data_IF_223514497909
#
_entry.id   IF_223514497909
#
_cell.length_a   1.000
_cell.length_b   1.000
_cell.length_c   1.000
_cell.angle_alpha   90.00
_cell.angle_beta   90.00
_cell.angle_gamma   90.00
#
_symmetry.space_group_name_H-M   'P 1'
#
loop_
_entity.id
_entity.type
_entity.pdbx_description
1 polymer ?
#
# COMPACT_ATOMS: atom_id res chain seq x y z
N UNK A 1 -17.15 4.15 -19.12
CA UNK A 1 -18.78 5.01 -19.23
C UNK A 1 -18.35 6.31 -18.74
N UNK A 2 -19.48 7.02 -19.20
CA UNK A 2 -19.36 8.75 -18.83
C UNK A 2 -18.79 8.53 -17.45
N UNK A 3 -18.17 9.65 -16.95
CA UNK A 3 -18.08 9.97 -15.42
C UNK A 3 -19.32 10.14 -15.69
N UNK A 4 -20.34 9.74 -13.93
CA UNK A 4 -21.51 10.11 -13.71
C UNK A 4 -21.50 11.45 -12.82
N UNK A 5 -22.06 12.36 -13.07
CA UNK A 5 -22.48 13.27 -11.94
C UNK A 5 -22.43 12.80 -10.95
N UNK A 6 -21.87 13.51 -9.93
CA UNK A 6 -21.52 12.94 -8.32
C UNK A 6 -23.32 13.00 -7.53
N UNK A 7 -23.97 14.14 -7.94
CA UNK A 7 -25.69 13.61 -7.67
C UNK A 7 -26.73 12.94 -8.22
N UNK A 8 -25.88 11.98 -9.08
CA UNK A 8 -26.46 11.47 -9.95
C UNK A 8 -26.01 9.77 -9.35
N UNK A 9 -24.82 9.83 -8.81
CA UNK A 9 -24.79 8.39 -8.56
C UNK A 9 -24.65 8.44 -6.95
N UNK A 10 -24.97 9.89 -6.39
CA UNK A 10 -25.67 9.61 -4.34
C UNK A 10 -27.00 9.13 -4.88
N UNK A 11 -27.85 9.81 -5.69
CA UNK A 11 -29.46 9.55 -6.15
C UNK A 11 -29.66 8.09 -6.42
N UNK A 12 -28.49 7.49 -7.23
CA UNK A 12 -28.59 5.87 -7.62
C UNK A 12 -27.82 5.16 -6.14
N UNK A 13 -27.30 5.48 -5.37
CA UNK A 13 -26.61 4.55 -4.38
C UNK A 13 -28.02 4.62 -3.36
N UNK A 14 -28.71 5.48 -2.84
CA UNK A 14 -29.53 5.78 -1.83
C UNK A 14 -31.07 4.99 -2.40
N UNK A 15 -31.07 4.70 -3.65
CA UNK A 15 -32.20 4.53 -4.38
C UNK A 15 -31.66 2.65 -3.93
N UNK A 16 -30.62 2.17 -4.05
CA UNK A 16 -30.46 0.74 -4.57
C UNK A 16 -29.82 -0.08 -3.65
N UNK A 17 -29.17 0.96 -2.48
CA UNK A 17 -28.20 0.44 -1.71
C UNK A 17 -29.07 0.76 -0.03
N UNK A 18 -29.71 -0.19 0.32
CA UNK A 18 -30.00 -0.19 1.49
C UNK A 18 -28.88 0.60 3.07
N UNK A 19 -27.54 0.29 2.77
CA UNK A 19 -26.46 0.94 3.43
C UNK A 19 -26.88 2.71 3.30
N UNK A 20 -26.43 3.14 1.74
CA UNK A 20 -26.50 4.11 2.20
C UNK A 20 -27.86 4.66 2.18
N UNK A 21 -29.14 4.39 1.66
CA UNK A 21 -30.68 4.66 2.10
C UNK A 21 -30.76 5.25 3.51
N UNK A 22 -30.05 3.94 4.53
CA UNK A 22 -29.96 4.68 5.54
C UNK A 22 -28.58 5.60 6.26
N UNK A 23 -28.13 5.78 5.97
CA UNK A 23 -26.71 6.59 5.89
C UNK A 23 -27.37 8.30 5.41
N UNK A 24 -27.81 8.23 4.16
CA UNK A 24 -27.84 9.34 3.70
C UNK A 24 -29.50 9.91 4.03
N UNK A 25 -30.25 9.06 4.96
CA UNK A 25 -31.59 9.12 5.33
C UNK A 25 -31.85 10.84 5.77
N UNK A 26 -31.12 11.31 6.20
CA UNK A 26 -31.32 12.89 6.70
C UNK A 26 -30.79 13.93 5.78
N UNK A 27 -29.98 13.56 4.67
CA UNK A 27 -29.80 14.30 3.88
C UNK A 27 -30.72 14.98 2.60
N UNK A 28 -30.86 16.35 2.47
CA UNK A 28 -31.52 16.40 1.48
C UNK A 28 -31.83 15.92 -0.06
N UNK A 29 -32.86 15.73 -0.63
CA UNK A 29 -32.79 15.29 -2.01
C UNK A 29 -31.90 15.40 -3.15
N UNK A 30 -31.56 16.98 -3.35
CA UNK A 30 -29.77 17.20 -3.78
C UNK A 30 -28.92 17.34 -3.22
N UNK A 31 -27.78 17.17 -3.68
CA UNK A 31 -26.26 17.17 -2.48
C UNK A 31 -25.50 17.43 -3.82
N UNK A 32 -25.42 18.63 -3.83
CA UNK A 32 -24.37 19.13 -4.69
C UNK A 32 -22.53 19.26 -4.72
N UNK A 33 -22.11 18.80 -3.31
CA UNK A 33 -20.85 18.85 -3.44
C UNK A 33 -20.55 17.35 -2.24
N UNK A 34 -19.71 16.97 -2.56
CA UNK A 34 -18.69 15.62 -1.70
C UNK A 34 -18.86 16.24 -0.35
N UNK A 35 -18.25 17.39 0.08
CA UNK A 35 -18.37 17.24 1.59
C UNK A 35 -19.20 17.81 1.84
N UNK A 36 -20.62 17.71 1.68
CA UNK A 36 -22.27 18.06 2.14
C UNK A 36 -22.97 16.25 2.69
N UNK A 37 -21.92 15.59 2.14
CA UNK A 37 -21.60 13.80 2.14
C UNK A 37 -21.03 13.62 3.77
N UNK A 38 -21.63 12.57 4.64
CA UNK A 38 -21.31 12.15 5.72
C UNK A 38 -19.74 11.44 5.26
N UNK A 39 -18.78 11.64 6.30
CA UNK A 39 -17.99 10.37 5.81
C UNK A 39 -18.34 9.09 6.67
N UNK A 40 -18.32 7.93 5.41
CA UNK A 40 -18.84 6.94 5.49
C UNK A 40 -18.23 6.09 7.01
N UNK A 41 -18.86 5.68 7.32
CA UNK A 41 -18.34 4.78 9.01
C UNK A 41 -17.70 3.10 8.50
N UNK A 42 -16.40 3.81 7.92
CA UNK A 42 -15.53 1.91 7.71
C UNK A 42 -15.91 0.93 8.60
N UNK A 43 -16.37 0.61 9.90
CA UNK A 43 -17.05 -0.44 10.41
C UNK A 43 -17.98 -0.99 9.71
N UNK A 44 -19.13 0.34 9.90
CA UNK A 44 -20.47 -0.10 9.68
C UNK A 44 -20.57 -0.43 8.17
N UNK A 45 -19.95 0.20 7.25
CA UNK A 45 -19.56 0.14 5.87
C UNK A 45 -19.26 -1.50 5.52
N UNK A 46 -18.32 -2.58 5.94
CA UNK A 46 -17.97 -3.52 6.40
C UNK A 46 -18.52 -4.42 7.01
N UNK A 47 -19.26 -4.00 8.15
CA UNK A 47 -20.25 -4.76 8.35
C UNK A 47 -21.34 -4.98 7.86
N UNK A 48 -22.05 -3.93 6.85
CA UNK A 48 -22.90 -4.45 5.76
C UNK A 48 -22.48 -4.71 4.64
N UNK A 49 -21.19 -4.85 3.92
CA UNK A 49 -20.94 -5.93 3.23
C UNK A 49 -20.64 -7.39 3.45
N UNK A 50 -21.52 -7.91 3.85
CA UNK A 50 -21.78 -9.07 4.03
C UNK A 50 -21.78 -10.11 3.10
N UNK A 51 -20.98 -11.02 2.57
CA UNK A 51 -21.17 -12.05 0.94
C UNK A 51 -22.59 -12.81 1.58
N UNK A 52 -23.42 -12.99 2.70
CA UNK A 52 -24.81 -13.70 2.80
C UNK A 52 -25.66 -12.62 2.94
N UNK A 53 -25.53 -11.43 3.52
CA UNK A 53 -26.76 -10.38 3.39
C UNK A 53 -25.95 -9.19 3.41
N UNK A 54 -25.95 -9.17 2.24
CA UNK A 54 -24.63 -7.49 1.44
C UNK A 54 -26.09 -6.50 1.17
N UNK A 55 -25.92 -5.17 2.30
CA UNK A 55 -27.01 -4.45 2.02
C UNK A 55 -26.32 -3.31 1.88
N UNK A 56 -24.80 -3.20 1.22
CA UNK A 56 -24.06 -2.26 0.44
C UNK A 56 -24.16 -2.28 -1.01
N UNK A 57 -24.61 -3.46 -1.71
CA UNK A 57 -24.44 -3.46 -2.94
C UNK A 57 -25.50 -3.11 -3.81
N UNK A 58 -25.74 -2.23 -4.64
CA UNK A 58 -27.07 -1.80 -5.63
C UNK A 58 -27.74 -2.72 -6.72
N UNK A 59 -27.43 -3.96 -6.93
CA UNK A 59 -27.85 -5.11 -7.48
C UNK A 59 -27.49 -6.54 -6.92
N UNK A 60 -28.01 -7.59 -7.22
CA UNK A 60 -27.66 -8.75 -7.18
C UNK A 60 -26.26 -9.00 -7.62
N UNK A 61 -25.63 -10.45 -7.57
CA UNK A 61 -24.30 -10.47 -7.75
C UNK A 61 -24.90 -11.72 -9.25
N UNK A 62 -25.18 -11.16 -10.36
CA UNK A 62 -25.25 -11.73 -11.60
C UNK A 62 -24.29 -12.03 -12.41
N UNK A 63 -23.06 -10.91 -12.06
CA UNK A 63 -22.00 -11.17 -12.78
C UNK A 63 -20.84 -10.07 -12.10
N UNK A 64 -20.12 -10.93 -11.41
CA UNK A 64 -19.22 -9.72 -10.55
C UNK A 64 -17.52 -10.34 -10.60
N UNK A 65 -16.67 -9.89 -10.57
CA UNK A 65 -15.20 -10.55 -9.85
C UNK A 65 -15.56 -9.98 -8.18
N UNK A 66 -15.07 -11.16 -7.98
CA UNK A 66 -14.88 -10.93 -6.05
C UNK A 66 -13.36 -10.76 -5.51
N UNK A 67 -13.14 -9.85 -4.79
CA UNK A 67 -11.76 -9.67 -4.30
C UNK A 67 -11.73 -9.72 -2.89
N UNK A 68 -11.25 -10.16 -2.27
CA UNK A 68 -10.72 -10.24 -0.49
C UNK A 68 -9.50 -9.24 -0.03
N UNK A 69 -9.59 -8.18 0.50
CA UNK A 69 -8.72 -7.59 1.16
C UNK A 69 -8.30 -8.13 2.44
N UNK A 70 -6.75 -7.73 2.59
CA UNK A 70 -6.57 -8.57 3.67
C UNK A 70 -6.38 -8.19 4.91
N UNK A 71 -7.82 -8.34 5.89
CA UNK A 71 -7.86 -8.20 7.47
C UNK A 71 -6.24 -8.63 8.02
N UNK A 72 -5.12 -8.58 8.48
CA UNK A 72 -4.62 -9.01 9.47
C UNK A 72 -4.95 -9.56 11.06
N UNK A 73 -6.21 -8.32 11.27
CA UNK A 73 -6.64 -8.17 12.45
C UNK A 73 -8.22 -8.30 12.71
N UNK A 74 -9.29 -8.92 11.42
CA UNK A 74 -10.51 -8.48 11.57
C UNK A 74 -10.86 -8.95 10.37
N UNK A 75 -12.69 -9.35 10.12
CA UNK A 75 -13.29 -9.81 9.59
C UNK A 75 -13.07 -9.64 7.75
N UNK A 76 -12.76 -11.12 6.53
CA UNK A 76 -12.51 -10.67 5.31
C UNK A 76 -13.67 -8.97 5.06
N UNK A 77 -12.59 -8.13 4.18
CA UNK A 77 -13.66 -7.40 3.89
C UNK A 77 -13.22 -7.86 2.04
N UNK A 78 -14.50 -7.58 1.28
CA UNK A 78 -14.75 -8.17 0.18
C UNK A 78 -14.95 -7.14 -0.86
N UNK A 79 -14.77 -7.24 -1.85
CA UNK A 79 -14.88 -5.90 -2.93
C UNK A 79 -14.90 -6.43 -4.65
N UNK A 80 -16.51 -6.11 -5.27
CA UNK A 80 -17.03 -6.43 -6.05
C UNK A 80 -16.71 -5.62 -6.80
N UNK A 81 -16.65 -6.03 -8.57
CA UNK A 81 -16.74 -5.23 -9.79
C UNK A 81 -17.58 -5.98 -10.70
N UNK A 82 -18.52 -5.19 -11.28
CA UNK A 82 -19.27 -5.72 -12.35
C UNK A 82 -17.68 -6.12 -13.55
N UNK A 83 -18.43 -6.68 -14.71
CA UNK A 83 -17.04 -6.64 -15.32
C UNK A 83 -16.61 -5.30 -16.70
N UNK A 84 -17.66 -4.99 -16.30
CA UNK A 84 -17.39 -3.37 -17.17
C UNK A 84 -16.41 -2.49 -16.10
N UNK A 85 -16.97 -2.30 -14.69
CA UNK A 85 -15.92 -1.35 -13.54
C UNK A 85 -14.34 -2.29 -13.44
N UNK A 86 -14.54 -3.46 -13.59
CA UNK A 86 -13.03 -4.35 -13.93
C UNK A 86 -12.04 -3.71 -15.00
N UNK A 87 -13.13 -3.83 -16.26
CA UNK A 87 -12.88 -3.59 -17.24
C UNK A 87 -12.12 -2.34 -17.35
N UNK A 88 -13.15 -1.37 -17.35
CA UNK A 88 -12.28 0.52 -16.53
C UNK A 88 -11.57 0.87 -16.12
N UNK A 89 -11.29 -0.01 -14.87
CA UNK A 89 -10.53 0.49 -13.87
C UNK A 89 -9.04 -0.29 -14.36
N UNK A 90 -9.08 -1.66 -15.30
CA UNK A 90 -7.59 -2.16 -15.46
C UNK A 90 -7.36 -1.26 -16.16
N UNK A 91 -8.40 -0.65 -17.36
CA UNK A 91 -7.95 0.21 -18.66
C UNK A 91 -7.33 1.63 -18.14
N UNK A 92 -7.92 2.19 -17.26
CA UNK A 92 -7.08 3.39 -16.78
C UNK A 92 -6.15 3.63 -16.02
N UNK A 93 -6.09 2.12 -15.45
CA UNK A 93 -4.46 2.23 -14.88
C UNK A 93 -3.35 1.80 -16.37
N UNK A 94 -3.77 0.84 -16.55
CA UNK A 94 -3.14 0.00 -17.91
C UNK A 94 -2.54 1.76 -18.85
N UNK A 95 -3.35 2.90 -18.85
CA UNK A 95 -2.63 3.86 -19.65
C UNK A 95 -2.00 4.63 -18.46
N UNK A 96 -1.93 4.53 -16.95
CA UNK A 96 -1.25 4.96 -16.53
C UNK A 96 -0.02 4.84 -16.43
N UNK A 97 0.40 3.12 -16.64
CA UNK A 97 1.77 2.86 -17.15
C UNK A 97 2.74 3.12 -17.75
N UNK A 98 2.04 3.51 -18.86
CA UNK A 98 2.65 4.32 -20.05
C UNK A 98 3.53 5.83 -19.67
N UNK A 99 2.92 6.79 -18.55
CA UNK A 99 3.19 7.46 -18.34
C UNK A 99 3.98 7.02 -16.72
N UNK A 100 4.40 5.89 -16.52
CA UNK A 100 5.13 5.29 -15.98
C UNK A 100 6.64 4.87 -16.47
N UNK A 101 6.49 4.66 -17.50
CA UNK A 101 7.68 4.33 -18.69
C UNK A 101 7.25 3.14 -19.30
N UNK A 102 5.95 2.29 -19.22
CA UNK A 102 5.82 1.23 -20.20
C UNK A 102 5.58 1.26 -21.32
N UNK A 103 6.47 0.61 -22.55
CA UNK A 103 6.98 1.03 -23.49
C UNK A 103 6.72 -0.15 -24.80
N UNK A 104 6.10 0.39 -25.98
CA UNK A 104 5.97 -0.88 -26.94
C UNK A 104 7.01 -1.98 -26.76
N UNK A 105 6.50 -3.38 -26.89
CA UNK A 105 7.65 -4.03 -26.76
C UNK A 105 7.99 -5.01 -25.69
N UNK A 106 7.83 -4.05 -24.72
CA UNK A 106 8.45 -4.31 -23.10
C UNK A 106 8.26 -5.61 -22.68
N UNK A 107 8.67 -6.72 -22.53
CA UNK A 107 8.38 -7.82 -21.84
C UNK A 107 8.45 -7.64 -20.01
N UNK A 108 7.15 -7.99 -19.32
CA UNK A 108 6.90 -7.37 -18.33
C UNK A 108 6.79 -9.06 -17.43
N UNK A 109 7.25 -9.03 -16.75
CA UNK A 109 7.32 -10.03 -15.49
C UNK A 109 6.24 -9.82 -14.55
N UNK A 110 5.55 -10.81 -14.68
CA UNK A 110 4.04 -9.56 -12.89
C UNK A 110 4.59 -11.14 -12.07
N UNK A 111 5.24 -10.63 -11.18
CA UNK A 111 5.68 -11.44 -9.80
C UNK A 111 4.86 -11.26 -8.76
N UNK A 112 3.64 -10.27 -8.78
CA UNK A 112 2.64 -10.31 -7.91
C UNK A 112 1.97 -11.69 -7.23
N UNK A 113 1.24 -11.62 -6.14
CA UNK A 113 0.54 -13.25 -5.58
C UNK A 113 -0.71 -13.04 -6.05
N UNK A 114 -1.32 -14.47 -6.73
CA UNK A 114 -2.51 -14.53 -6.35
C UNK A 114 -3.04 -16.03 -5.75
N UNK A 115 -4.24 -16.15 -6.11
CA UNK A 115 -5.27 -17.08 -4.86
C UNK A 115 -5.98 -16.34 -3.94
N UNK A 116 -6.39 -16.88 -3.28
CA UNK A 116 -7.48 -16.76 -2.48
C UNK A 116 -8.07 -15.43 -2.09
N UNK A 117 -8.63 -14.96 -3.73
CA UNK A 117 -9.55 -13.90 -3.47
C UNK A 117 -8.45 -12.45 -3.81
N UNK A 118 -6.90 -12.80 -3.79
CA UNK A 118 -6.09 -11.91 -3.61
C UNK A 118 -6.06 -11.28 -4.98
N UNK A 119 -6.36 -9.77 -5.37
CA UNK A 119 -6.52 -8.99 -6.63
C UNK A 119 -5.09 -8.71 -7.30
N UNK A 120 -4.05 -8.40 -6.44
CA UNK A 120 -2.74 -7.78 -7.23
C UNK A 120 -2.05 -8.23 -8.59
N UNK A 121 -2.11 -9.74 -8.57
CA UNK A 121 -1.55 -10.36 -10.00
C UNK A 121 -2.26 -10.44 -11.13
N UNK A 122 -4.18 -10.12 -10.48
CA UNK A 122 -5.15 -10.13 -11.88
C UNK A 122 -5.04 -9.32 -12.56
N UNK A 123 -5.10 -7.92 -11.40
CA UNK A 123 -5.05 -6.37 -11.75
C UNK A 123 -3.88 -6.24 -12.95
N UNK A 124 -2.44 -6.21 -12.13
CA UNK A 124 -1.44 -5.68 -12.96
C UNK A 124 -1.54 -6.79 -14.32
N UNK A 125 -1.93 -8.13 -14.31
CA UNK A 125 -2.16 -8.85 -15.44
C UNK A 125 -3.02 -7.88 -16.52
N UNK A 126 -4.37 -7.90 -16.09
CA UNK A 126 -5.18 -7.18 -16.63
C UNK A 126 -5.00 -5.15 -17.04
N UNK A 127 -4.69 -4.58 -16.23
CA UNK A 127 -4.19 -3.53 -16.73
C UNK A 127 -3.03 -3.48 -17.88
N UNK A 128 -1.71 -4.43 -17.69
CA UNK A 128 -0.81 -4.76 -18.75
C UNK A 128 -1.60 -4.90 -19.84
N UNK A 129 -2.37 -5.69 -19.69
CA UNK A 129 -3.68 -5.90 -20.78
C UNK A 129 -4.36 -5.41 -21.56
N UNK A 130 -4.84 -4.56 -20.93
CA UNK A 130 -5.84 -3.10 -21.27
C UNK A 130 -4.42 -1.77 -21.48
N UNK A 131 -3.37 -1.95 -21.31
CA UNK A 131 -2.55 -0.66 -21.59
C UNK A 131 -2.33 -0.55 -23.52
N UNK A 132 -2.68 0.75 -23.47
CA UNK A 132 -2.26 1.51 -24.71
C UNK A 132 -1.47 0.64 -25.77
N UNK A 133 -0.60 0.42 -25.12
CA UNK A 133 0.76 -0.02 -25.83
C UNK A 133 1.25 -1.74 -25.66
N UNK A 134 1.55 -1.93 -27.21
CA UNK A 134 1.64 -3.59 -27.43
C UNK A 134 2.73 -3.88 -26.24
N UNK A 135 2.54 -4.95 -25.60
CA UNK A 135 3.44 -5.51 -24.26
C UNK A 135 3.54 -7.41 -24.14
N UNK A 136 4.53 -7.87 -23.95
CA UNK A 136 4.61 -9.02 -23.95
C UNK A 136 4.67 -9.51 -22.42
N UNK A 137 3.71 -10.49 -21.92
CA UNK A 137 3.27 -10.52 -20.05
C UNK A 137 3.45 -11.82 -20.05
N UNK A 138 4.57 -11.96 -18.78
CA UNK A 138 5.25 -13.01 -18.31
C UNK A 138 4.50 -13.68 -17.37
N UNK A 139 3.48 -13.76 -16.87
CA UNK A 139 2.46 -14.52 -15.47
C UNK A 139 3.26 -15.61 -14.75
N UNK A 140 4.55 -14.49 -13.91
CA UNK A 140 5.44 -16.12 -13.37
C UNK A 140 4.84 -16.29 -11.56
N UNK A 141 4.58 -15.27 -10.98
CA UNK A 141 3.48 -14.74 -9.73
C UNK A 141 4.61 -14.83 -8.36
N UNK A 142 4.77 -13.94 -7.31
CA UNK A 142 5.25 -14.17 -6.45
C UNK A 142 5.78 -15.24 -5.69
N UNK A 143 4.95 -16.14 -5.66
CA UNK A 143 5.35 -17.76 -4.94
C UNK A 143 6.24 -17.87 -5.22
N UNK A 144 6.71 -17.83 -7.01
CA UNK A 144 7.91 -19.25 -7.89
C UNK A 144 8.95 -19.21 -7.25
N UNK A 145 9.73 -20.02 -7.28
CA UNK A 145 10.86 -20.35 -6.79
C UNK A 145 12.00 -19.32 -7.13
N UNK A 146 12.90 -18.75 -6.61
CA UNK A 146 13.77 -17.29 -7.36
C UNK A 146 14.75 -18.14 -8.64
N UNK A 147 14.96 -18.85 -7.94
CA UNK A 147 15.96 -20.00 -9.33
C UNK A 147 15.21 -20.03 -10.73
N UNK A 148 14.01 -20.55 -10.82
CA UNK A 148 13.42 -20.65 -11.77
C UNK A 148 12.80 -18.61 -12.29
N UNK A 149 12.43 -18.20 -11.46
CA UNK A 149 11.57 -16.85 -11.70
C UNK A 149 13.15 -15.95 -12.56
N UNK A 150 14.57 -16.12 -11.64
CA UNK A 150 15.17 -15.77 -12.47
C UNK A 150 15.96 -16.25 -13.92
N UNK A 151 15.68 -17.28 -13.76
CA UNK A 151 16.26 -18.04 -15.51
C UNK A 151 14.92 -17.55 -16.18
N UNK A 152 13.75 -17.54 -16.11
CA UNK A 152 12.74 -16.81 -16.58
C UNK A 152 13.14 -15.50 -16.94
N UNK A 153 13.70 -14.69 -16.07
CA UNK A 153 13.90 -12.96 -16.51
C UNK A 153 15.10 -13.36 -17.47
N UNK A 154 16.49 -13.99 -17.24
CA UNK A 154 17.26 -14.22 -18.75
C UNK A 154 16.62 -14.70 -19.73
N UNK A 155 16.49 -15.75 -19.59
CA UNK A 155 15.74 -16.42 -21.05
C UNK A 155 14.63 -15.76 -21.84
N UNK A 156 14.10 -14.54 -21.36
CA UNK A 156 13.22 -13.92 -21.88
C UNK A 156 13.62 -12.38 -22.26
N UNK A 157 15.22 -12.14 -21.97
CA UNK A 157 15.46 -11.07 -21.87
C UNK A 157 14.59 -9.83 -21.29
N UNK A 158 14.06 -10.22 -19.79
CA UNK A 158 12.80 -9.38 -19.32
C UNK A 158 12.99 -7.85 -18.92
N UNK A 159 12.48 -6.77 -20.04
CA UNK A 159 12.83 -5.60 -19.53
C UNK A 159 11.77 -4.68 -18.19
N UNK A 160 10.89 -5.00 -17.82
CA UNK A 160 10.40 -4.32 -16.77
C UNK A 160 9.84 -5.92 -15.78
N UNK A 161 10.31 -5.50 -14.67
CA UNK A 161 9.49 -6.56 -13.73
C UNK A 161 8.73 -5.56 -12.54
N UNK A 162 7.38 -6.53 -12.31
CA UNK A 162 6.71 -6.01 -11.59
C UNK A 162 6.42 -6.36 -10.12
N UNK A 163 5.95 -5.74 -9.15
CA UNK A 163 6.33 -6.67 -7.88
C UNK A 163 5.68 -5.78 -6.90
N UNK A 164 6.18 -6.37 -5.26
CA UNK A 164 5.85 -5.33 -4.31
C UNK A 164 7.14 -5.36 -4.23
N UNK A 165 7.75 -3.81 -3.34
CA UNK A 165 9.30 -3.82 -2.98
C UNK A 165 9.76 -4.58 -1.83
N UNK A 166 8.71 -5.67 -1.30
CA UNK A 166 9.36 -6.79 -0.35
C UNK A 166 10.02 -8.06 -1.61
N UNK A 167 9.07 -7.77 -2.81
CA UNK A 167 9.09 -9.02 -3.41
C UNK A 167 10.81 -8.91 -4.07
N UNK A 168 10.65 -7.11 -4.85
CA UNK A 168 11.80 -7.45 -5.38
C UNK A 168 13.07 -7.33 -4.60
N UNK A 169 12.94 -6.87 -3.17
CA UNK A 169 14.20 -6.64 -2.36
C UNK A 169 14.83 -8.21 -2.00
N UNK A 170 13.86 -9.49 -1.82
CA UNK A 170 14.02 -10.48 -1.69
C UNK A 170 14.74 -11.07 -2.91
N UNK A 171 14.10 -10.54 -4.41
CA UNK A 171 14.76 -11.33 -5.57
C UNK A 171 16.19 -10.86 -5.67
N UNK A 172 16.78 -9.29 -5.36
CA UNK A 172 17.45 -8.66 -5.52
C UNK A 172 18.67 -9.18 -4.25
N UNK A 173 18.32 -9.47 -3.08
CA UNK A 173 19.40 -10.40 -2.01
C UNK A 173 20.09 -11.62 -2.50
N UNK A 174 18.69 -12.35 -3.24
CA UNK A 174 19.11 -13.60 -3.64
C UNK A 174 19.98 -13.71 -5.17
N UNK A 175 19.61 -12.74 -5.69
CA UNK A 175 20.71 -12.55 -6.89
C UNK A 175 21.98 -12.11 -7.01
N UNK A 176 22.23 -11.06 -5.93
CA UNK A 176 23.74 -10.50 -5.34
C UNK A 176 24.34 -11.53 -4.46
N UNK A 177 23.94 -12.70 -4.05
CA UNK A 177 24.89 -13.53 -2.89
C UNK A 177 24.74 -14.44 -3.94
N UNK A 178 24.01 -14.69 -5.38
CA UNK A 178 24.58 -15.96 -6.03
C UNK A 178 25.92 -15.04 -7.37
N UNK A 179 26.11 -13.92 -6.79
CA UNK A 179 26.73 -13.09 -8.12
C UNK A 179 26.63 -12.94 -9.21
N UNK A 180 24.90 -12.99 -9.36
CA UNK A 180 24.34 -12.58 -10.32
C UNK A 180 23.38 -11.50 -10.50
N UNK A 181 23.37 -10.48 -11.85
CA UNK A 181 22.85 -9.39 -11.81
C UNK A 181 21.76 -9.45 -13.44
N UNK A 182 20.69 -8.59 -12.99
CA UNK A 182 19.90 -8.68 -14.18
C UNK A 182 20.15 -6.83 -15.37
N UNK A 183 20.96 -7.00 -16.11
CA UNK A 183 21.17 -6.03 -16.67
C UNK A 183 20.20 -5.41 -17.85
N UNK A 184 19.45 -6.69 -17.80
CA UNK A 184 18.44 -6.66 -19.23
C UNK A 184 16.97 -5.69 -18.64
N UNK A 185 17.05 -5.68 -17.43
CA UNK A 185 15.87 -4.67 -16.28
C UNK A 185 15.94 -3.48 -16.47
N UNK A 186 14.96 -2.94 -17.04
CA UNK A 186 15.15 -1.17 -17.25
C UNK A 186 14.09 -0.77 -16.45
N UNK A 187 13.17 -1.52 -16.00
CA UNK A 187 12.09 -0.97 -14.83
C UNK A 187 11.52 -1.56 -14.07
N UNK A 188 11.61 -0.87 -12.64
CA UNK A 188 10.86 -2.09 -11.64
C UNK A 188 9.88 -1.29 -11.47
N UNK A 189 8.73 -1.85 -11.56
CA UNK A 189 7.75 -1.14 -11.07
C UNK A 189 7.02 -2.34 -10.22
N UNK A 190 6.91 -1.40 -9.14
CA UNK A 190 6.65 -1.77 -7.75
C UNK A 190 5.13 -0.99 -7.15
N UNK A 191 4.23 -1.86 -6.16
CA UNK A 191 3.16 -1.56 -5.86
C UNK A 191 2.48 -2.16 -4.43
N UNK A 192 1.67 -1.44 -3.83
CA UNK A 192 0.94 -2.63 -2.46
C UNK A 192 1.30 -2.06 -1.60
N UNK A 193 2.95 -1.92 -1.79
CA UNK A 193 3.75 -1.34 -0.16
C UNK A 193 4.33 0.47 -0.86
N UNK A 194 5.12 0.69 -0.15
CA UNK A 194 5.91 2.42 -0.35
C UNK A 194 7.45 1.49 -0.74
N UNK A 195 8.32 2.40 -1.56
CA UNK A 195 9.67 2.04 -1.70
C UNK A 195 10.45 2.78 -1.00
N UNK A 196 11.02 2.78 -0.25
CA UNK A 196 12.02 3.22 0.51
C UNK A 196 13.29 3.47 0.23
N UNK A 197 14.10 4.97 0.19
CA UNK A 197 15.81 5.07 0.29
C UNK A 197 16.38 3.78 0.64
N UNK A 198 16.38 3.29 1.49
CA UNK A 198 17.14 1.98 2.52
C UNK A 198 17.22 1.05 1.07
N UNK A 199 16.53 0.97 0.54
CA UNK A 199 16.33 -0.30 -0.21
C UNK A 199 16.86 0.02 -1.95
N UNK A 200 16.87 1.16 -2.15
CA UNK A 200 17.58 1.05 -3.54
C UNK A 200 18.85 1.09 -3.76
N UNK A 201 20.29 0.91 -2.68
CA UNK A 201 21.17 0.34 -3.23
C UNK A 201 21.35 -1.09 -3.72
N UNK A 202 20.14 -1.91 -2.69
CA UNK A 202 19.85 -3.05 -3.22
C UNK A 202 19.43 -3.48 -4.35
N UNK A 203 18.52 -2.97 -4.48
CA UNK A 203 17.76 -3.00 -6.00
C UNK A 203 19.04 -2.56 -7.14
N UNK A 204 19.14 -1.55 -7.47
CA UNK A 204 20.49 -1.32 -7.85
C UNK A 204 21.60 -2.45 -8.20
N UNK A 205 22.09 -2.78 -7.26
CA UNK A 205 23.33 -3.65 -7.30
C UNK A 205 22.74 -5.27 -7.82
N UNK A 206 21.07 -5.31 -8.05
CA UNK A 206 21.05 -6.49 -8.75
C UNK A 206 20.48 -6.27 -10.08
N UNK A 207 20.19 -5.32 -10.31
CA UNK A 207 19.33 -4.57 -11.36
C UNK A 207 20.01 -3.33 -11.96
N UNK A 208 21.11 -3.06 -12.02
CA UNK A 208 22.04 -2.07 -12.69
C UNK A 208 21.17 -1.09 -13.44
N UNK A 209 20.57 -1.15 -14.32
CA UNK A 209 20.25 -0.58 -15.47
C UNK A 209 18.71 -0.40 -15.23
N UNK A 210 18.23 -0.84 -14.06
CA UNK A 210 16.82 -0.72 -13.83
C UNK A 210 16.26 1.07 -12.83
N UNK A 211 15.69 1.52 -13.61
CA UNK A 211 14.92 2.25 -13.03
C UNK A 211 13.38 2.19 -12.12
N UNK A 212 13.30 1.70 -10.21
CA UNK A 212 12.00 1.63 -9.95
C UNK A 212 11.50 2.87 -10.15
N UNK A 213 10.08 2.45 -10.28
CA UNK A 213 8.81 3.52 -10.97
C UNK A 213 7.51 3.00 -10.21
N UNK A 214 6.91 3.09 -9.12
CA UNK A 214 5.29 3.42 -9.10
C UNK A 214 4.57 2.95 -9.95
N UNK A 215 4.05 1.55 -9.63
CA UNK A 215 2.85 1.41 -10.39
C UNK A 215 1.87 2.10 -11.12
N UNK A 216 1.59 3.10 -9.48
CA UNK A 216 0.40 4.02 -9.42
C UNK A 216 -0.32 3.93 -7.75
N UNK A 217 -1.05 4.39 -7.27
CA UNK A 217 -1.88 4.36 -5.95
C UNK A 217 -3.49 3.74 -6.93
N UNK A 218 -3.74 2.06 -6.23
CA UNK A 218 -5.02 1.76 -5.84
C UNK A 218 -5.39 0.91 -4.80
N UNK A 219 -6.73 1.19 -4.57
CA UNK A 219 -7.03 -0.26 -3.25
C UNK A 219 -8.15 -1.01 -4.19
N UNK A 220 -8.06 -2.52 -3.48
CA UNK A 220 -9.05 -3.02 -4.17
C UNK A 220 -10.35 -3.15 -3.75
N UNK A 221 -10.84 -1.63 -2.76
CA UNK A 221 -11.86 -1.49 -1.91
C UNK A 221 -12.63 -0.09 -2.34
N UNK A 222 -11.44 0.75 -1.95
CA UNK A 222 -11.63 2.22 -2.58
C UNK A 222 -11.80 2.22 -4.18
N UNK A 223 -10.60 1.57 -5.41
CA UNK A 223 -10.77 1.41 -6.65
C UNK A 223 -9.56 2.11 -6.85
N UNK A 224 -9.64 2.75 -7.89
CA UNK A 224 -8.36 4.37 -8.57
C UNK A 224 -8.39 5.26 -7.90
N UNK A 225 -7.46 5.47 -7.69
CA UNK A 225 -6.52 6.61 -6.69
C UNK A 225 -5.93 7.50 -7.07
N UNK A 226 -4.96 6.99 -7.50
CA UNK A 226 -3.79 7.91 -8.11
C UNK A 226 -2.62 7.55 -9.05
N UNK A 227 -2.55 7.92 -10.52
CA UNK A 227 -1.19 7.53 -11.35
C UNK A 227 -0.03 8.66 -10.88
N UNK A 228 1.03 7.27 -10.87
CA UNK A 228 2.51 7.34 -10.38
C UNK A 228 2.89 8.80 -11.21
N UNK A 229 4.12 9.67 -10.50
CA UNK A 229 3.91 11.14 -10.95
C UNK A 229 5.64 10.57 -11.20
N UNK A 230 5.72 10.52 -12.31
CA UNK A 230 7.61 10.65 -12.63
C UNK A 230 8.57 11.68 -12.22
N UNK A 231 9.64 11.31 -11.81
CA UNK A 231 10.67 12.18 -11.07
C UNK A 231 10.53 12.70 -9.91
N UNK A 232 9.30 12.82 -9.30
CA UNK A 232 8.82 12.62 -7.84
C UNK A 232 8.98 11.28 -7.09
N UNK A 233 8.85 11.72 -5.40
CA UNK A 233 9.21 10.87 -4.68
C UNK A 233 7.94 10.12 -4.78
N UNK A 234 8.52 8.42 -4.94
CA UNK A 234 7.60 7.37 -5.60
C UNK A 234 6.60 7.16 -4.59
N UNK A 235 5.81 8.10 -3.47
CA UNK A 235 4.57 7.87 -3.25
C UNK A 235 4.13 9.16 -3.49
N UNK A 236 4.27 9.94 -4.32
CA UNK A 236 3.51 11.30 -4.99
C UNK A 236 2.92 10.50 -5.99
N UNK A 237 1.17 10.48 -6.34
CA UNK A 237 0.63 10.15 -7.20
C UNK A 237 -0.11 11.43 -7.61
N UNK A 238 -1.03 11.62 -8.89
CA UNK A 238 -1.70 12.42 -9.40
C UNK A 238 -3.58 11.84 -9.41
N UNK A 239 -4.14 12.16 -8.66
CA UNK A 239 -5.73 11.69 -8.59
C UNK A 239 -5.77 11.58 -10.02
N UNK A 240 -7.18 10.46 -10.43
CA UNK A 240 -7.52 10.10 -11.45
C UNK A 240 -8.88 10.78 -11.54
N UNK A 241 -8.52 12.00 -11.69
CA UNK A 241 -9.18 13.14 -12.41
C UNK A 241 -10.37 12.82 -13.79
N UNK A 242 -11.53 12.81 -14.20
CA UNK A 242 -12.64 12.92 -13.03
C UNK A 242 -13.10 11.53 -12.41
N UNK A 243 -12.49 10.34 -12.26
CA UNK A 243 -12.62 9.23 -12.45
C UNK A 243 -13.26 9.15 -10.48
N UNK A 244 -12.48 9.37 -9.61
CA UNK A 244 -12.04 9.33 -8.22
C UNK A 244 -12.09 10.99 -7.98
N UNK A 245 -12.70 11.59 -6.82
CA UNK A 245 -12.53 12.81 -6.14
C UNK A 245 -11.87 12.47 -4.92
N UNK A 246 -11.01 13.11 -4.78
CA UNK A 246 -9.84 12.96 -3.39
C UNK A 246 -9.64 14.36 -2.41
N UNK A 247 -10.27 13.47 -1.36
CA UNK A 247 -10.05 14.46 0.12
C UNK A 247 -8.89 14.37 0.65
N UNK A 248 -7.98 15.38 2.09
CA UNK A 248 -7.19 14.68 2.65
C UNK A 248 -7.97 15.89 3.91
N UNK A 249 -8.75 15.13 4.97
CA UNK A 249 -8.94 15.77 5.81
C UNK A 249 -8.57 15.93 7.01
N UNK A 250 -8.27 16.27 8.16
CA UNK A 250 -8.29 16.44 9.44
C UNK A 250 -8.63 15.32 10.25
N UNK A 251 -7.35 14.83 11.29
CA UNK A 251 -7.84 13.82 11.39
C UNK A 251 -8.81 13.71 12.31
N UNK A 252 -8.96 14.74 12.94
CA UNK A 252 -10.33 15.30 14.46
C UNK A 252 -11.53 15.57 13.94
N UNK A 253 -11.01 15.89 12.40
CA UNK A 253 -12.32 16.74 12.15
C UNK A 253 -12.73 16.31 10.08
N UNK A 254 -13.81 16.11 9.97
CA UNK A 254 -14.31 15.42 8.50
C UNK A 254 -14.37 17.18 7.62
N UNK A 255 -13.20 17.89 8.41
CA UNK A 255 -12.87 18.68 6.97
C UNK A 255 -11.75 18.89 6.74
N UNK A 256 -12.12 19.44 4.88
CA UNK A 256 -10.81 19.20 4.11
C UNK A 256 -9.63 19.96 4.75
N UNK A 257 -8.21 19.78 4.73
CA UNK A 257 -7.11 20.23 4.41
C UNK A 257 -6.92 21.58 3.56
N UNK A 258 -6.65 22.63 3.85
CA UNK A 258 -6.65 23.78 3.06
C UNK A 258 -5.08 24.21 2.63
N UNK A 259 -4.37 23.15 3.14
CA UNK A 259 -2.79 24.35 2.31
C UNK A 259 -2.11 22.63 2.17
N UNK A 260 -1.05 22.53 1.25
CA UNK A 260 -0.32 21.91 0.91
C UNK A 260 0.70 21.42 1.89
N UNK A 261 1.34 20.53 2.27
CA UNK A 261 2.40 19.78 2.94
C UNK A 261 1.84 19.76 4.31
N UNK A 262 0.33 19.84 4.40
CA UNK A 262 -0.10 19.88 5.68
C UNK A 262 -1.23 17.88 5.80
N UNK A 263 -0.43 16.87 6.34
CA UNK A 263 -0.47 15.23 6.79
C UNK A 263 -2.74 15.20 7.34
N UNK A 264 -2.89 14.47 6.41
CA UNK A 264 -4.53 14.14 7.02
C UNK A 264 -4.83 13.05 6.62
N UNK A 265 -5.64 12.72 6.99
CA UNK A 265 -6.83 11.36 6.50
C UNK A 265 -7.03 11.44 5.08
N UNK A 266 -6.76 10.44 3.79
CA UNK A 266 -7.22 10.13 2.97
C UNK A 266 -8.84 9.70 2.78
N UNK A 267 -9.68 10.52 1.97
CA UNK A 267 -11.05 9.79 1.95
C UNK A 267 -11.16 10.30 0.37
N UNK A 268 -11.80 9.02 -0.23
CA UNK A 268 -11.95 9.25 -1.85
C UNK A 268 -13.54 8.95 -1.76
N UNK A 269 -13.93 9.51 -3.31
CA UNK A 269 -15.60 9.14 -3.84
C UNK A 269 -14.92 8.49 -5.15
N UNK A 270 -15.72 7.30 -5.94
CA UNK A 270 -15.39 6.89 -7.27
C UNK A 270 -16.60 6.85 -8.13
N UNK A 271 -16.02 8.13 -8.68
CA UNK A 271 -17.71 7.95 -9.84
C UNK A 271 -17.77 6.65 -10.45
N UNK A 272 -16.88 5.78 -10.77
CA UNK A 272 -17.36 4.56 -11.62
C UNK A 272 -17.54 3.92 -10.80
N UNK A 273 -17.49 3.14 -9.37
CA UNK A 273 -18.23 2.57 -8.62
C UNK A 273 -19.83 2.58 -8.17
N UNK A 274 -20.26 1.53 -9.37
CA UNK A 274 -21.81 1.37 -9.02
C UNK A 274 -22.24 0.25 -8.16
N UNK A 275 -22.31 -0.82 -8.92
CA UNK A 275 -21.89 -1.96 -7.60
C UNK A 275 -22.36 -2.12 -6.17
N UNK A 276 -20.99 -1.34 -5.68
CA UNK A 276 -20.64 -1.07 -4.52
C UNK A 276 -19.99 -0.04 -4.73
N UNK A 277 -20.83 0.82 -4.58
CA UNK A 277 -20.31 2.51 -4.47
C UNK A 277 -19.77 2.72 -3.20
N UNK A 278 -18.46 3.65 -3.74
CA UNK A 278 -17.23 4.37 -2.76
C UNK A 278 -17.58 5.63 -2.57
N UNK A 279 -18.44 6.00 -1.77
CA UNK A 279 -18.94 7.46 -1.58
C UNK A 279 -18.33 7.97 -0.24
N UNK A 280 -17.71 9.16 -0.20
CA UNK A 280 -16.65 9.79 0.84
C UNK A 280 -15.77 8.90 1.77
N UNK A 281 -15.25 7.60 1.44
CA UNK A 281 -14.59 6.26 1.70
C UNK A 281 -13.66 6.55 2.54
N UNK A 282 -13.16 6.92 3.92
CA UNK A 282 -11.64 6.38 3.87
C UNK A 282 -10.74 5.83 3.65
N UNK A 283 -9.80 5.69 2.92
CA UNK A 283 -9.04 5.20 2.45
C UNK A 283 -7.90 3.97 3.22
N UNK A 284 -7.97 4.52 4.71
CA UNK A 284 -7.42 3.65 5.21
C UNK A 284 -5.77 4.16 5.70
N UNK A 285 -5.04 5.07 4.62
CA UNK A 285 -3.80 5.73 4.56
C UNK A 285 -4.01 7.40 4.95
N UNK A 286 -2.64 7.76 5.23
CA UNK A 286 -2.77 9.42 5.81
C UNK A 286 -1.94 9.87 4.32
N UNK A 287 -2.28 10.61 4.14
CA UNK A 287 -1.64 11.64 3.05
C UNK A 287 -1.48 13.16 3.32
N UNK A 288 -0.73 14.07 1.85
CA UNK A 288 -0.78 15.54 2.16
C UNK A 288 -0.58 15.81 1.06
N UNK A 289 -1.15 16.99 0.35
CA UNK A 289 -0.80 17.68 -1.02
C UNK A 289 0.37 18.46 -1.08
N UNK A 290 1.06 18.07 -2.00
CA UNK A 290 2.07 18.36 -2.93
C UNK A 290 1.43 19.41 -3.75
N UNK A 291 0.66 19.49 -4.60
CA UNK A 291 -0.19 20.27 -5.31
C UNK A 291 -1.65 19.84 -5.13
N UNK A 292 -2.36 20.99 -4.36
CA UNK A 292 -3.74 20.19 -4.58
C UNK A 292 -4.53 20.95 -5.86
N UNK A 293 -3.96 22.17 -6.19
CA UNK A 293 -4.88 22.38 -7.64
C UNK A 293 -4.65 21.76 -8.87
N UNK A 294 -2.92 20.96 -8.82
CA UNK A 294 -2.86 19.70 -10.20
C UNK A 294 -3.34 18.26 -9.38
N UNK A 295 -4.20 18.59 -8.17
CA UNK A 295 -4.27 16.88 -7.61
C UNK A 295 -3.55 15.69 -7.59
N UNK A 296 -2.27 16.50 -6.89
CA UNK A 296 -0.65 16.01 -6.69
C UNK A 296 -1.28 15.68 -5.11
N UNK A 297 -0.87 14.42 -4.63
CA UNK A 297 -0.79 14.35 -3.40
C UNK A 297 0.43 13.07 -3.23
N UNK A 298 0.96 13.18 -1.68
CA UNK A 298 1.78 12.40 -1.22
C UNK A 298 1.30 11.61 -0.19
N UNK A 299 1.03 9.96 -0.55
CA UNK A 299 1.26 8.96 0.61
C UNK A 299 2.35 9.20 2.00
N UNK A 300 1.45 9.09 2.90
CA UNK A 300 2.56 9.56 4.31
C UNK A 300 2.21 8.06 5.10
N UNK A 301 1.55 7.00 4.57
CA UNK A 301 1.44 5.52 5.68
C UNK A 301 -0.18 5.67 5.54
N UNK A 302 -0.30 4.24 6.25
CA UNK A 302 -1.30 3.74 6.87
C UNK A 302 -1.86 4.93 8.23
N UNK A 303 -2.99 5.07 8.19
CA UNK A 303 -3.50 5.99 9.22
C UNK A 303 -3.95 4.81 10.25
N UNK A 304 -3.58 3.37 10.23
CA UNK A 304 -3.82 2.59 11.50
C UNK A 304 -2.42 1.50 11.42
N UNK A 305 -1.83 2.08 11.10
CA UNK A 305 -0.10 1.02 10.60
C UNK A 305 0.72 1.98 12.05
N UNK A 306 0.10 2.05 13.44
CA UNK A 306 0.95 2.01 14.45
C UNK A 306 0.76 1.12 15.11
N UNK A 307 1.66 1.12 16.13
CA UNK A 307 2.02 -0.11 16.97
C UNK A 307 2.20 0.74 19.08
N UNK A 308 0.77 0.00 19.55
CA UNK A 308 1.30 0.39 20.90
C UNK A 308 2.08 -0.74 21.70
N UNK A 309 3.14 -0.01 22.81
CA UNK A 309 3.82 -0.70 23.55
C UNK A 309 3.13 -0.11 24.99
N UNK A 310 2.80 -0.48 26.16
CA UNK A 310 2.10 -0.44 27.21
C UNK A 310 1.40 1.32 26.68
N UNK A 311 1.78 2.61 27.21
CA UNK A 311 1.66 3.61 27.04
C UNK A 311 1.70 4.67 25.78
N UNK A 312 2.99 3.79 24.61
CA UNK A 312 3.39 4.66 23.90
C UNK A 312 2.74 4.05 22.39
N UNK A 313 2.24 4.84 21.91
CA UNK A 313 2.09 4.82 20.30
C UNK A 313 3.31 5.24 19.57
N UNK A 314 3.07 4.37 18.52
CA UNK A 314 4.39 4.56 17.65
C UNK A 314 3.64 4.33 15.68
N UNK A 315 3.86 5.02 14.86
CA UNK A 315 3.79 4.94 13.45
C UNK A 315 4.90 4.17 13.10
N UNK A 316 4.66 3.44 11.93
CA UNK A 316 5.53 2.32 11.24
C UNK A 316 6.19 3.52 10.20
N UNK A 317 5.80 4.29 9.57
CA UNK A 317 6.81 5.13 8.73
C UNK A 317 7.55 5.78 9.78
N UNK A 318 7.21 6.63 11.11
CA UNK A 318 8.00 7.60 11.30
C UNK A 318 9.51 6.87 12.19
N UNK A 319 8.73 5.31 12.66
CA UNK A 319 10.11 4.58 12.85
C UNK A 319 11.14 4.69 11.81
N UNK A 320 10.36 3.86 10.47
CA UNK A 320 11.42 3.83 9.17
C UNK A 320 12.23 5.47 8.98
N UNK A 321 11.28 6.11 8.89
CA UNK A 321 12.23 7.81 8.26
C UNK A 321 12.98 7.85 9.79
N UNK A 322 13.56 7.52 10.39
CA UNK A 322 14.19 7.79 11.50
C UNK A 322 15.50 6.71 11.50
N UNK A 323 15.02 5.11 11.15
CA UNK A 323 15.84 4.71 11.23
C UNK A 323 17.00 4.59 9.90
N UNK A 324 16.48 5.08 8.55
CA UNK A 324 16.94 5.83 7.09
C UNK A 324 17.67 7.07 7.52
N UNK A 325 17.64 7.78 8.70
CA UNK A 325 18.10 9.00 8.80
C UNK A 325 19.47 8.69 9.78
N UNK A 326 19.17 7.52 10.63
CA UNK A 326 20.57 7.57 11.20
C UNK A 326 21.47 6.17 10.53
N UNK A 327 20.89 5.52 9.25
CA UNK A 327 22.13 4.43 8.72
C UNK A 327 22.63 5.55 7.68
N UNK A 328 23.51 6.01 7.81
CA UNK A 328 24.18 7.07 7.05
C UNK A 328 25.19 5.83 5.83
N UNK A 329 24.81 5.46 5.98
CA UNK A 329 26.40 4.21 5.85
C UNK A 329 25.22 3.13 4.95
N UNK A 330 23.68 3.45 4.39
CA UNK A 330 22.91 2.29 3.58
C UNK A 330 22.77 1.11 3.63
N UNK A 331 23.29 0.59 5.07
CA UNK A 331 23.81 -1.20 5.06
C UNK A 331 21.94 -1.56 5.71
N UNK A 332 21.01 -0.80 5.80
CA UNK A 332 19.49 -1.39 6.58
C UNK A 332 18.80 -1.88 5.47
N UNK A 333 18.16 -2.61 4.82
CA UNK A 333 16.92 -2.89 4.05
C UNK A 333 15.70 -2.96 4.13
N UNK A 334 15.69 -3.08 4.95
CA UNK A 334 14.14 -2.94 5.86
C UNK A 334 14.14 -3.02 7.13
N UNK A 335 12.29 -2.40 7.52
CA UNK A 335 12.32 -2.48 9.13
C UNK A 335 11.29 -2.90 9.38
N UNK A 336 11.50 -3.85 10.33
CA UNK A 336 9.77 -4.08 11.39
C UNK A 336 9.89 -4.15 12.60
N UNK A 337 8.71 -3.47 12.96
CA UNK A 337 8.60 -3.59 14.30
C UNK A 337 7.68 -4.80 15.18
N UNK A 338 8.59 -5.57 15.97
CA UNK A 338 8.27 -6.68 17.06
C UNK A 338 7.85 -6.34 18.69
N UNK A 339 6.61 -6.53 18.53
CA UNK A 339 6.02 -6.27 20.34
C UNK A 339 6.39 -7.09 20.49
N UNK A 340 6.88 -7.42 21.98
CA UNK A 340 7.30 -8.65 22.65
C UNK A 340 7.12 -8.22 24.30
N UNK A 341 6.45 -9.56 25.36
CA UNK A 341 6.45 -9.56 26.61
C UNK A 341 7.37 -10.08 27.03
N UNK A 342 7.87 -8.89 28.48
CA UNK A 342 9.25 -9.70 29.18
C UNK A 342 8.86 -9.04 30.42
N UNK A 343 9.04 -10.28 31.43
CA UNK A 343 8.86 -10.07 32.60
C UNK A 343 7.79 -9.14 33.22
N UNK A 344 6.45 -9.15 32.40
CA UNK A 344 5.51 -8.45 32.80
C UNK A 344 5.15 -7.61 32.25
N UNK A 345 6.20 -6.84 31.16
CA UNK A 345 6.42 -5.31 30.80
C UNK A 345 6.60 -5.61 28.77
N UNK A 346 5.51 -4.68 28.19
CA UNK A 346 5.66 -4.64 27.05
C UNK A 346 7.14 -3.98 26.34
N UNK A 347 7.55 -4.67 25.17
CA UNK A 347 8.62 -3.95 24.55
C UNK A 347 8.34 -3.87 23.42
N UNK A 348 9.32 -2.87 22.53
CA UNK A 348 9.49 -2.65 20.75
C UNK A 348 10.85 -3.37 20.77
N UNK A 349 11.16 -4.26 19.49
CA UNK A 349 12.48 -4.51 19.00
C UNK A 349 12.00 -3.83 17.81
N UNK A 350 13.48 -3.43 16.98
CA UNK A 350 13.20 -3.15 15.81
C UNK A 350 14.00 -3.99 15.18
N UNK A 351 13.28 -4.81 14.08
CA UNK A 351 14.00 -6.43 13.37
C UNK A 351 14.59 -5.21 11.91
N UNK A 352 15.63 -4.94 12.01
CA UNK A 352 16.82 -4.47 10.79
C UNK A 352 17.38 -5.51 9.97
N UNK A 353 16.91 -5.27 8.56
CA UNK A 353 17.39 -5.59 7.64
C UNK A 353 18.64 -5.95 7.16
N UNK A 354 19.88 -6.95 7.05
CA UNK A 354 21.27 -6.29 6.36
C UNK A 354 21.66 -7.12 5.68
N UNK A 355 22.39 -7.44 4.84
CA UNK A 355 22.78 -8.29 3.99
C UNK A 355 23.53 -9.51 4.68
N UNK A 356 24.64 -9.57 5.52
CA UNK A 356 24.43 -10.01 6.45
C UNK A 356 24.46 -9.82 7.93
N UNK A 357 23.93 -10.15 8.70
CA UNK A 357 23.93 -9.88 10.00
C UNK A 357 24.90 -10.58 10.90
N UNK A 358 25.47 -9.87 12.09
CA UNK A 358 26.77 -10.31 12.36
C UNK A 358 26.86 -8.98 13.48
N UNK A 359 28.36 -9.66 14.12
CA UNK A 359 29.08 -8.30 14.89
C UNK A 359 29.70 -7.16 14.19
N UNK A 360 29.73 -5.91 15.11
CA UNK A 360 30.36 -4.52 14.53
C UNK A 360 29.26 -3.90 13.92
N UNK A 361 27.77 -3.88 13.94
CA UNK A 361 26.91 -3.13 14.11
C UNK A 361 26.40 -2.65 15.14
N UNK A 362 26.68 -2.51 16.72
CA UNK A 362 26.36 -2.02 17.81
C UNK A 362 26.35 -0.54 17.83
N UNK A 363 27.69 -0.15 16.93
CA UNK A 363 27.34 1.47 16.85
C UNK A 363 26.31 1.87 16.23
N UNK A 364 25.73 1.33 15.21
CA UNK A 364 24.64 1.66 13.86
C UNK A 364 23.57 1.26 15.11
N UNK A 365 23.42 0.00 15.33
CA UNK A 365 22.18 -0.13 16.60
C UNK A 365 22.07 0.59 17.72
N UNK A 366 22.89 1.12 18.37
CA UNK A 366 23.25 2.19 19.32
C UNK A 366 22.96 3.09 19.45
N UNK A 367 23.24 4.24 17.32
CA UNK A 367 22.50 5.28 16.87
C UNK A 367 20.94 5.40 16.74
N UNK A 368 20.52 4.20 16.08
CA UNK A 368 18.65 3.96 15.59
C UNK A 368 18.21 4.15 17.00
N UNK A 369 18.89 3.55 18.23
CA UNK A 369 18.24 3.49 19.07
C UNK A 369 18.00 4.92 19.72
N UNK A 370 19.45 5.48 19.81
CA UNK A 370 18.90 7.08 20.01
C UNK A 370 18.25 7.96 19.66
N UNK A 371 18.34 8.00 17.98
CA UNK A 371 17.39 8.99 17.17
C UNK A 371 16.21 8.40 17.14
N UNK A 372 15.69 7.33 17.47
CA UNK A 372 13.73 6.71 17.89
C UNK A 372 13.71 7.50 19.52
N UNK A 373 14.62 7.19 20.12
CA UNK A 373 14.48 7.92 21.68
C UNK A 373 14.46 9.24 21.73
N UNK A 374 15.30 9.59 20.72
CA UNK A 374 15.08 11.48 20.84
C UNK A 374 13.72 11.94 20.77
N UNK A 375 13.35 11.01 19.33
CA UNK A 375 12.20 11.66 18.56
C UNK A 375 10.47 10.97 19.31
N UNK A 376 10.89 10.20 20.05
CA UNK A 376 10.09 9.53 20.75
C UNK A 376 10.20 9.61 22.41
N UNK A 377 10.69 10.70 23.27
CA UNK A 377 10.70 10.89 24.48
C UNK A 377 9.79 10.09 25.35
N UNK A 378 8.49 10.07 25.44
CA UNK A 378 7.74 9.57 25.81
C UNK A 378 8.35 8.06 25.99
N UNK A 379 8.90 7.39 25.19
CA UNK A 379 9.26 5.71 25.24
C UNK A 379 10.22 5.84 26.36
N UNK A 380 11.58 6.99 25.96
CA UNK A 380 12.66 6.75 27.25
C UNK A 380 11.76 6.86 28.36
N UNK A 381 11.01 8.08 28.54
CA UNK A 381 10.48 8.00 30.28
C UNK A 381 9.99 6.89 30.48
N UNK A 382 8.77 6.23 29.82
CA UNK A 382 8.29 5.15 30.02
C UNK A 382 9.22 3.76 30.47
N UNK A 383 10.27 3.77 29.83
CA UNK A 383 11.31 3.00 29.87
C UNK A 383 11.94 2.96 31.05
N UNK A 384 12.37 4.49 31.88
CA UNK A 384 12.40 4.99 32.52
C UNK A 384 11.97 4.71 33.71
N UNK A 385 10.48 5.10 34.22
CA UNK A 385 9.80 4.47 34.93
C UNK A 385 9.03 3.07 35.35
N UNK A 386 10.08 2.07 33.83
CA UNK A 386 9.73 0.87 34.06
C UNK A 386 8.28 0.14 34.09
N UNK A 387 7.75 0.91 33.14
CA UNK A 387 6.38 0.61 32.62
C UNK A 387 6.72 0.04 31.02
N UNK A 388 7.59 0.29 30.64
CA UNK A 388 8.19 -0.82 29.17
C UNK A 388 9.17 -1.35 29.47
N UNK A 389 9.75 -1.93 28.58
CA UNK A 389 11.15 -2.76 28.64
C UNK A 389 12.13 -2.14 27.46
N UNK A 390 13.52 -1.90 27.90
CA UNK A 390 14.27 -0.97 26.94
C UNK A 390 13.91 -1.32 25.32
N UNK A 391 14.08 -0.06 24.20
CA UNK A 391 14.09 -0.58 23.08
C UNK A 391 15.26 -0.83 22.34
N UNK A 392 15.03 -2.23 21.88
CA UNK A 392 16.13 -3.30 21.12
C UNK A 392 16.22 -3.62 19.59
N UNK A 393 16.88 -3.52 19.02
CA UNK A 393 17.50 -4.03 17.83
C UNK A 393 17.38 -5.51 17.53
N UNK A 394 17.58 -6.12 16.22
CA UNK A 394 17.50 -7.49 16.12
C UNK A 394 18.01 -7.28 14.50
N UNK A 395 19.11 -7.91 13.86
CA UNK A 395 19.74 -7.74 13.24
C UNK A 395 19.54 -9.16 12.60
N UNK A 396 18.59 -9.07 11.35
CA UNK A 396 18.00 -10.02 9.98
C UNK A 396 18.82 -9.64 8.72
N UNK A 397 18.50 -10.97 7.85
CA UNK A 397 18.52 -10.62 6.36
C UNK A 397 16.81 -10.49 5.66
N UNK A 398 17.07 -9.84 5.14
CA UNK A 398 15.66 -9.09 4.18
C UNK A 398 14.72 -10.27 3.98
N UNK A 399 14.97 -11.73 3.92
CA UNK A 399 14.62 -13.17 4.03
C UNK A 399 14.08 -13.69 5.09
N UNK A 400 14.31 -13.07 6.14
CA UNK A 400 14.10 -13.55 7.20
C UNK A 400 13.14 -12.62 7.58
N UNK A 401 12.80 -11.32 7.14
CA UNK A 401 11.91 -10.60 7.46
C UNK A 401 10.37 -11.29 7.45
N UNK A 402 9.47 -10.95 7.85
CA UNK A 402 7.98 -11.44 8.35
C UNK A 402 6.76 -11.22 6.95
N UNK A 403 6.52 -12.25 6.09
CA UNK A 403 5.72 -11.64 5.02
C UNK A 403 4.21 -12.07 4.87
N UNK A 404 3.37 -11.64 4.82
CA UNK A 404 1.99 -11.97 4.44
C UNK A 404 2.00 -13.23 3.18
N UNK A 405 2.23 -14.38 3.77
CA UNK A 405 2.17 -15.07 2.38
C UNK A 405 0.80 -15.29 1.70
N UNK A 406 -0.18 -14.55 1.74
CA UNK A 406 -1.33 -14.62 0.83
C UNK A 406 -0.47 -13.24 -0.45
N UNK A 407 -0.06 -12.47 0.07
CA UNK A 407 0.62 -11.28 -0.46
C UNK A 407 1.52 -10.72 -0.90
N UNK A 408 2.77 -11.46 -0.37
CA UNK A 408 4.28 -11.36 -0.45
C UNK A 408 4.35 -9.68 0.63
N UNK A 409 3.71 -9.03 0.84
CA UNK A 409 4.06 -8.07 1.89
C UNK A 409 4.41 -7.84 3.28
N UNK A 410 5.56 -6.86 3.05
CA UNK A 410 5.98 -6.98 4.11
C UNK A 410 4.77 -6.98 5.56
N UNK A 411 4.84 -7.84 6.56
CA UNK A 411 3.95 -7.64 7.88
C UNK A 411 5.33 -6.66 8.91
N UNK A 412 4.52 -5.32 8.82
CA UNK A 412 5.08 -4.44 9.38
C UNK A 412 5.57 -4.20 10.85
N UNK A 413 4.63 -4.56 11.45
CA UNK A 413 4.16 -4.81 12.80
C UNK A 413 4.00 -5.99 13.18
N UNK A 414 4.62 -6.68 13.85
CA UNK A 414 4.31 -8.09 14.41
C UNK A 414 3.90 -7.97 16.20
N UNK A 415 3.43 -8.34 16.49
CA UNK A 415 2.79 -8.56 18.16
C UNK A 415 3.26 -10.17 18.62
N UNK A 416 4.35 -10.59 19.40
CA UNK A 416 4.56 -11.54 19.59
C UNK A 416 4.12 -11.72 20.89
N UNK A 417 3.27 -11.01 21.45
CA UNK A 417 2.91 -11.14 22.81
C UNK A 417 2.29 -11.92 23.20
N UNK A 418 2.05 -13.45 23.89
CA UNK A 418 1.36 -14.16 24.05
C UNK A 418 0.09 -13.73 24.19
N UNK A 419 -0.96 -14.45 23.15
CA UNK A 419 -2.52 -13.96 23.42
C UNK A 419 -3.03 -14.67 24.74
N UNK A 420 -3.51 -13.91 25.76
CA UNK A 420 -4.52 -14.52 26.72
C UNK A 420 -5.58 -14.73 26.79
#
# INVERSE_FOLDING_TARGET
MPVQPLAELIRFARRNSPFYRELYSRLPDEVAHVTDLPVVPQAEFWRANSPRDNRLLTAPLDEAVVFRSGGTTGAPKFSYYTRTEWREFTAAFGAGLVGAGLRPGHRVADLFYAGDLYASFSFVLDSLHRSPVANVRLPIGGATPWESTAATLEEFRVQVVAATPTTLCALAERLTRAGRTLPDVELLFFGGECLFGDQLPLLATAFPNAEPRSLGYASVDAGLLGAAVPGEDPRTHRAFTPDTLVEILHDETDRPVDGDGVPGRLVVTSLCRRLMPVLRYPAGDRAEWVDRSAGVFRILGRAEEGVRVGPVSLHTEDVHDVVTAADTSGEVTGVQLVVRRRDGRDGLVLRLAVAEPGAGREKLGAAVVAAVLAQRPFYADATTAGHVNPLAVEWVRHRDLAVNSRSGKLVRVLDERPHS
#
